data_IF_858801517711
#
_entry.id   IF_858801517711
#
_cell.length_a   1.000
_cell.length_b   1.000
_cell.length_c   1.000
_cell.angle_alpha   90.00
_cell.angle_beta   90.00
_cell.angle_gamma   90.00
#
_symmetry.space_group_name_H-M   'P 1'
#
loop_
_entity.id
_entity.type
_entity.pdbx_description
1 polymer ?
#
# COMPACT_ATOMS: atom_id res chain seq x y z
N UNK A 1 48.07 -14.63 19.66
CA UNK A 1 48.15 -13.28 19.07
C UNK A 1 48.05 -13.51 17.27
N UNK A 2 48.24 -13.98 16.63
CA UNK A 2 48.04 -13.77 14.86
C UNK A 2 47.08 -13.99 14.52
N UNK A 3 45.83 -14.35 15.24
CA UNK A 3 44.35 -14.41 14.79
C UNK A 3 43.56 -12.99 15.47
N UNK A 4 43.97 -12.33 16.17
CA UNK A 4 43.73 -11.29 16.94
C UNK A 4 44.23 -9.63 16.15
N UNK A 5 45.24 -10.00 15.50
CA UNK A 5 45.74 -9.58 14.32
C UNK A 5 45.31 -9.07 13.28
N UNK A 6 44.67 -10.04 12.82
CA UNK A 6 43.72 -10.69 11.36
C UNK A 6 43.09 -10.20 11.58
N UNK A 7 42.34 -10.08 12.65
CA UNK A 7 40.47 -9.67 13.06
C UNK A 7 40.83 -8.19 12.99
N UNK A 8 41.55 -7.19 13.88
CA UNK A 8 41.83 -6.22 13.60
C UNK A 8 42.24 -5.39 12.46
N UNK A 9 42.78 -6.76 11.33
CA UNK A 9 43.29 -5.94 10.25
C UNK A 9 42.00 -5.94 8.98
N UNK A 10 41.11 -7.39 9.33
CA UNK A 10 39.78 -6.98 8.77
C UNK A 10 38.46 -5.91 9.03
N UNK A 11 39.07 -5.66 10.11
CA UNK A 11 38.16 -4.45 11.00
C UNK A 11 38.52 -2.90 10.29
N UNK A 12 40.09 -2.68 10.22
CA UNK A 12 40.49 -1.74 9.95
C UNK A 12 40.30 -1.50 8.29
N UNK A 13 40.31 -2.55 7.60
CA UNK A 13 39.98 -2.57 5.87
C UNK A 13 38.34 -2.53 5.59
N UNK A 14 37.56 -2.52 6.24
CA UNK A 14 36.01 -1.81 6.28
C UNK A 14 36.32 -0.62 6.60
N UNK A 15 36.91 -0.05 7.35
CA UNK A 15 36.66 1.31 7.28
C UNK A 15 37.15 2.20 6.34
N UNK A 16 37.83 2.08 5.45
CA UNK A 16 38.11 2.50 4.24
C UNK A 16 36.95 2.00 2.99
N UNK A 17 35.93 1.20 3.53
CA UNK A 17 35.00 0.56 2.49
C UNK A 17 33.88 1.47 2.13
N UNK A 18 32.82 2.01 1.08
CA UNK A 18 31.72 2.03 0.61
C UNK A 18 30.39 1.92 1.66
N UNK A 19 30.26 2.81 2.17
CA UNK A 19 29.17 2.80 3.46
C UNK A 19 27.76 2.07 2.62
N UNK A 20 27.27 1.16 3.03
CA UNK A 20 26.01 0.71 2.58
C UNK A 20 24.39 1.80 3.19
N UNK A 21 25.23 2.90 3.97
CA UNK A 21 23.70 3.59 4.23
C UNK A 21 23.14 4.74 3.86
N UNK A 22 21.76 4.81 3.36
CA UNK A 22 21.06 5.11 3.08
C UNK A 22 20.75 6.53 3.71
N UNK A 23 20.86 8.02 3.16
CA UNK A 23 20.22 8.94 3.45
C UNK A 23 18.69 9.39 3.99
N UNK A 24 18.32 8.26 4.26
CA UNK A 24 16.84 8.67 4.68
C UNK A 24 16.38 10.09 5.87
N UNK A 25 15.71 10.64 5.99
CA UNK A 25 14.79 11.14 4.79
C UNK A 25 15.17 11.56 3.25
N UNK A 26 16.08 12.08 3.05
CA UNK A 26 16.81 13.19 2.28
C UNK A 26 16.65 11.92 0.82
N UNK A 27 17.17 10.75 1.01
CA UNK A 27 17.32 10.15 -0.02
C UNK A 27 16.26 8.60 0.06
N UNK A 28 14.98 8.27 -1.09
CA UNK A 28 14.08 7.77 -0.92
C UNK A 28 14.51 6.38 -1.34
N UNK A 29 14.14 5.19 -0.66
CA UNK A 29 14.57 3.81 -0.92
C UNK A 29 13.88 2.90 -2.25
N UNK A 30 14.67 2.49 -2.74
CA UNK A 30 13.99 2.04 -4.36
C UNK A 30 12.95 1.32 -3.97
N UNK A 31 11.93 1.13 -3.80
CA UNK A 31 10.77 -0.23 -3.20
C UNK A 31 10.84 -0.80 -5.30
N UNK A 32 10.59 -2.41 -4.73
CA UNK A 32 10.35 -3.02 -5.89
C UNK A 32 8.71 -2.77 -6.55
N UNK A 33 8.73 -3.40 -8.12
CA UNK A 33 7.48 -2.77 -8.53
C UNK A 33 6.31 -3.75 -7.99
N UNK A 34 6.50 -4.91 -7.39
CA UNK A 34 5.87 -5.98 -6.60
C UNK A 34 5.71 -5.57 -4.97
N UNK A 35 6.20 -3.92 -4.55
CA UNK A 35 6.26 -4.16 -3.23
C UNK A 35 4.48 -3.85 -2.69
N UNK A 36 4.39 -4.43 -1.38
CA UNK A 36 2.73 -4.20 -0.87
C UNK A 36 2.63 -3.13 0.13
N UNK A 37 2.37 -2.12 -0.42
CA UNK A 37 2.45 -0.71 0.23
C UNK A 37 1.11 -0.38 0.69
N UNK A 38 1.00 1.16 0.44
CA UNK A 38 -0.62 1.12 0.94
C UNK A 38 -1.39 1.60 -0.21
N UNK A 39 -2.56 1.30 -0.40
CA UNK A 39 -3.58 0.96 -1.17
C UNK A 39 -3.75 2.49 -1.93
N UNK A 40 -3.92 2.91 -3.54
CA UNK A 40 -4.50 3.84 -4.39
C UNK A 40 -5.84 2.59 -4.31
N UNK A 41 -6.93 3.73 -4.46
CA UNK A 41 -8.32 3.54 -4.90
C UNK A 41 -8.66 4.64 -5.93
N UNK A 42 -9.56 4.27 -6.82
CA UNK A 42 -10.03 4.49 -8.19
C UNK A 42 -11.75 4.62 -8.03
N UNK A 43 -12.28 5.35 -7.49
CA UNK A 43 -13.69 5.37 -7.50
C UNK A 43 -13.96 5.23 -8.66
N UNK A 44 -13.81 5.65 -9.49
CA UNK A 44 -14.46 6.26 -11.62
C UNK A 44 -14.52 4.45 -11.99
N UNK A 45 -12.96 3.53 -11.66
CA UNK A 45 -13.53 2.05 -11.91
C UNK A 45 -14.20 1.33 -10.75
N UNK A 46 -14.62 1.90 -10.03
CA UNK A 46 -14.82 0.85 -9.01
C UNK A 46 -16.77 0.47 -9.65
N UNK A 47 -17.22 -1.00 -9.42
CA UNK A 47 -18.27 -1.38 -9.88
C UNK A 47 -19.06 -1.96 -8.51
N UNK A 48 -18.76 -1.55 -6.86
CA UNK A 48 -19.49 -2.00 -6.55
C UNK A 48 -19.94 -3.40 -6.01
N UNK A 49 -18.78 -4.58 -6.69
CA UNK A 49 -19.08 -5.78 -6.73
C UNK A 49 -18.40 -6.52 -5.44
N UNK A 50 -18.06 -5.90 -3.90
CA UNK A 50 -17.95 -6.57 -2.77
C UNK A 50 -16.86 -7.25 -2.87
N UNK A 51 -16.41 -7.93 -3.80
CA UNK A 51 -15.10 -8.76 -3.95
C UNK A 51 -13.77 -8.89 -3.19
N UNK A 52 -13.36 -7.48 -2.94
CA UNK A 52 -12.26 -7.01 -2.18
C UNK A 52 -12.34 -6.85 -0.73
N UNK A 53 -14.07 -6.59 -0.50
CA UNK A 53 -14.31 -6.93 1.02
C UNK A 53 -14.78 -8.32 1.59
N UNK A 54 -14.97 -9.02 0.54
CA UNK A 54 -15.31 -10.53 1.04
C UNK A 54 -13.84 -11.32 0.94
N UNK A 55 -12.34 -10.95 0.00
CA UNK A 55 -11.75 -12.37 0.04
C UNK A 55 -10.50 -11.61 1.16
N UNK A 56 -11.07 -10.04 1.94
CA UNK A 56 -10.53 -9.89 2.66
C UNK A 56 -10.15 -10.54 3.96
N UNK A 57 -8.72 -11.20 4.66
CA UNK A 57 -8.89 -12.20 5.51
C UNK A 57 -8.84 -11.50 7.11
N UNK A 58 -9.17 -10.18 7.09
CA UNK A 58 -9.49 -9.46 8.46
C UNK A 58 -10.45 -8.29 8.32
N UNK A 59 -11.50 -8.50 7.72
CA UNK A 59 -12.06 -7.32 7.32
C UNK A 59 -12.34 -5.94 7.33
N UNK A 60 -10.80 -5.55 6.94
CA UNK A 60 -10.88 -4.46 7.49
C UNK A 60 -11.18 -2.95 6.63
N UNK A 61 -12.33 -3.88 5.23
CA UNK A 61 -12.78 -2.97 4.06
C UNK A 61 -13.90 -2.61 4.28
N UNK A 62 -14.62 -1.52 4.49
CA UNK A 62 -16.03 -0.82 4.57
C UNK A 62 -16.55 -0.66 3.32
N UNK A 63 -17.27 -1.48 2.30
CA UNK A 63 -17.45 -1.05 0.81
C UNK A 63 -19.13 -0.86 0.98
N UNK A 64 -19.71 0.13 0.47
CA UNK A 64 -21.17 0.69 0.39
C UNK A 64 -21.33 1.14 -1.46
N UNK A 65 -22.66 1.18 -1.46
CA UNK A 65 -23.51 1.86 -2.92
C UNK A 65 -24.44 2.59 -2.87
N UNK A 66 -24.54 3.06 -3.71
CA UNK A 66 -26.19 4.06 -3.22
C UNK A 66 -26.54 4.05 -5.14
N UNK A 67 -27.89 4.00 -5.43
CA UNK A 67 -28.58 3.98 -6.60
C UNK A 67 -27.64 5.20 -7.61
N UNK A 68 -27.63 4.79 -8.85
CA UNK A 68 -27.10 5.74 -9.97
C UNK A 68 -27.68 6.97 -9.70
N UNK A 69 -27.39 8.09 -9.29
CA UNK A 69 -28.29 9.38 -9.75
C UNK A 69 -28.68 9.72 -10.77
N UNK A 70 -28.13 9.55 -11.96
CA UNK A 70 -29.03 8.84 -13.66
C UNK A 70 -29.88 7.78 -12.93
N UNK A 71 -31.61 8.18 -13.47
CA UNK A 71 -32.14 6.98 -13.04
C UNK A 71 -32.83 6.15 -14.59
N UNK A 72 -31.90 6.68 -15.72
CA UNK A 72 -31.95 5.92 -16.61
C UNK A 72 -31.21 4.65 -17.04
N UNK A 73 -29.48 5.16 -15.81
CA UNK A 73 -28.59 3.97 -15.76
C UNK A 73 -28.85 2.88 -14.58
N UNK A 74 -28.73 1.74 -14.99
CA UNK A 74 -29.28 0.75 -14.06
C UNK A 74 -27.60 0.76 -13.75
N UNK A 75 -27.59 0.11 -12.11
CA UNK A 75 -26.63 -0.15 -11.45
C UNK A 75 -26.24 0.57 -9.98
N UNK A 76 -25.43 0.34 -9.26
CA UNK A 76 -24.83 1.15 -7.91
C UNK A 76 -23.45 1.77 -8.37
N UNK A 77 -23.89 3.00 -7.78
CA UNK A 77 -22.26 3.57 -7.70
C UNK A 77 -21.85 3.91 -6.42
N UNK A 78 -20.35 4.33 -6.05
CA UNK A 78 -20.05 3.90 -4.99
C UNK A 78 -20.56 4.86 -3.64
N UNK A 79 -20.40 4.80 -2.90
CA UNK A 79 -20.79 5.81 -1.47
C UNK A 79 -19.72 5.77 -0.16
N UNK A 80 -19.24 4.18 0.41
CA UNK A 80 -18.24 4.67 0.52
C UNK A 80 -17.32 3.24 0.69
N UNK A 81 -15.68 3.83 0.56
CA UNK A 81 -14.75 2.79 0.54
C UNK A 81 -13.78 3.10 1.64
N UNK A 82 -13.57 2.50 2.41
CA UNK A 82 -12.51 2.63 3.82
C UNK A 82 -11.96 1.19 4.39
N UNK A 83 -10.38 1.89 4.65
CA UNK A 83 -9.99 1.05 5.06
C UNK A 83 -9.30 0.85 6.12
N UNK A 84 -9.79 0.13 7.39
CA UNK A 84 -9.20 0.20 8.92
C UNK A 84 -7.42 -0.41 8.74
N UNK A 85 -6.66 0.14 8.21
CA UNK A 85 -5.09 0.01 8.95
C UNK A 85 -4.53 -0.72 9.85
N UNK A 86 -5.03 -0.49 11.08
CA UNK A 86 -4.85 -0.77 12.21
C UNK A 86 -4.79 -2.82 11.96
N UNK A 87 -5.79 -3.18 11.15
CA UNK A 87 -6.23 -4.68 10.72
C UNK A 87 -5.79 -5.24 9.74
N UNK A 88 -5.40 -4.27 8.73
CA UNK A 88 -5.12 -4.46 7.35
C UNK A 88 -3.84 -5.09 7.49
N UNK A 89 -3.48 -6.51 6.81
CA UNK A 89 -1.84 -7.36 6.60
C UNK A 89 -1.29 -6.67 5.20
N UNK A 90 -1.75 -6.06 4.49
CA UNK A 90 -0.93 -5.49 3.56
C UNK A 90 -0.53 -6.98 2.95
N UNK A 91 -2.08 -7.63 2.29
CA UNK A 91 -1.48 -9.24 2.09
C UNK A 91 -1.91 -8.97 0.15
N UNK A 92 -2.14 -7.70 -0.86
CA UNK A 92 -2.35 -7.58 -1.79
C UNK A 92 -3.64 -8.39 -2.56
N UNK A 93 -4.62 -9.39 -1.56
CA UNK A 93 -5.63 -10.01 -1.84
C UNK A 93 -6.68 -8.97 -2.44
N UNK A 94 -7.00 -7.63 -1.89
CA UNK A 94 -7.96 -7.06 -2.84
C UNK A 94 -7.79 -6.49 -4.08
N UNK A 95 -6.34 -6.36 -4.75
CA UNK A 95 -5.89 -6.07 -5.53
C UNK A 95 -6.09 -7.21 -6.90
N UNK A 96 -5.43 -7.79 -6.67
CA UNK A 96 -5.69 -9.40 -7.11
C UNK A 96 -7.08 -9.94 -7.51
N UNK A 97 -7.82 -9.43 -6.50
CA UNK A 97 -9.17 -10.26 -6.49
C UNK A 97 -10.53 -8.97 -7.82
N UNK A 98 -9.37 -7.54 -8.26
CA UNK A 98 -10.51 -6.63 -8.24
C UNK A 98 -10.57 -6.82 -9.89
N UNK A 99 -11.76 -6.74 -10.09
CA UNK A 99 -11.89 -7.28 -11.78
C UNK A 99 -11.57 -6.10 -12.64
N UNK A 100 -11.82 -4.42 -12.18
CA UNK A 100 -11.68 -3.47 -12.79
C UNK A 100 -10.79 -2.40 -11.91
N UNK A 101 -9.33 -3.07 -11.75
CA UNK A 101 -8.32 -2.54 -10.89
C UNK A 101 -8.53 -1.10 -10.31
N UNK A 102 -9.79 -0.94 -9.83
CA UNK A 102 -10.30 -0.16 -9.11
C UNK A 102 -9.10 0.36 -7.50
N UNK A 103 -8.68 -1.07 -7.37
CA UNK A 103 -7.84 -0.87 -6.32
C UNK A 103 -6.24 -1.58 -6.32
N UNK A 104 -5.21 -0.53 -5.97
CA UNK A 104 -4.04 -1.40 -6.44
C UNK A 104 -3.29 -0.57 -5.28
N UNK A 105 -1.81 -1.78 -4.98
CA UNK A 105 -0.84 -1.27 -3.80
C UNK A 105 -0.09 0.00 -4.62
N UNK A 106 0.47 0.97 -3.51
CA UNK A 106 1.49 1.86 -3.80
C UNK A 106 2.88 1.30 -3.60
N UNK A 107 3.73 1.78 -3.45
CA UNK A 107 5.34 1.50 -2.88
C UNK A 107 5.32 2.35 -1.94
N UNK A 108 3.94 3.43 -1.18
CA UNK A 108 4.27 4.08 -0.06
C UNK A 108 4.29 3.16 1.31
N UNK A 109 4.89 3.58 2.12
CA UNK A 109 4.95 2.77 3.53
C UNK A 109 5.09 3.79 4.47
N UNK A 110 5.12 4.95 4.48
CA UNK A 110 5.21 5.58 5.40
C UNK A 110 3.73 5.73 5.80
N UNK A 111 2.97 4.95 6.91
CA UNK A 111 1.58 4.86 7.32
C UNK A 111 1.75 5.39 8.50
N UNK A 112 2.40 5.92 9.56
CA UNK A 112 3.07 5.66 11.24
C UNK A 112 1.68 7.05 11.09
N UNK A 113 1.32 7.00 12.31
CA UNK A 113 0.29 8.15 13.09
C UNK A 113 0.32 7.79 14.33
N UNK A 114 -0.04 9.10 14.88
CA UNK A 114 -0.40 9.45 16.14
C UNK A 114 -1.11 9.37 17.60
N UNK A 115 -2.28 9.14 16.28
CA UNK A 115 -3.72 7.98 17.31
C UNK A 115 -4.15 6.96 16.41
N UNK A 116 -5.10 6.51 16.47
CA UNK A 116 -5.91 4.98 15.89
C UNK A 116 -7.02 5.24 15.02
N UNK A 117 -7.43 6.77 15.16
CA UNK A 117 -8.40 7.22 14.12
C UNK A 117 -7.94 7.43 13.17
N UNK A 118 -6.71 7.77 12.79
CA UNK A 118 -5.67 8.40 12.15
C UNK A 118 -5.07 7.34 10.96
N UNK A 119 -5.25 6.02 11.52
CA UNK A 119 -5.04 4.89 10.78
C UNK A 119 -6.21 4.30 9.68
N UNK A 120 -7.42 4.91 10.40
CA UNK A 120 -8.47 4.61 9.64
C UNK A 120 -8.27 5.61 7.88
N UNK A 121 -8.44 4.95 7.04
CA UNK A 121 -8.50 6.23 5.87
C UNK A 121 -10.09 5.53 4.73
N UNK A 122 -10.33 7.10 4.14
CA UNK A 122 -11.60 7.25 3.80
C UNK A 122 -11.34 7.02 2.10
N UNK A 123 -12.60 6.90 1.55
CA UNK A 123 -12.35 6.92 -0.03
C UNK A 123 -11.58 8.23 -0.64
N UNK A 124 -11.75 8.83 0.22
CA UNK A 124 -11.39 10.37 -0.53
C UNK A 124 -8.84 10.38 -0.15
N UNK A 125 -8.89 9.97 0.76
CA UNK A 125 -7.95 9.69 0.78
C UNK A 125 -6.85 8.66 0.72
N UNK A 126 -8.06 7.53 0.06
CA UNK A 126 -7.38 6.70 -0.99
C UNK A 126 -7.11 7.12 -2.32
N UNK A 127 -8.44 7.69 -2.41
CA UNK A 127 -8.29 8.19 -3.81
C UNK A 127 -7.15 9.58 -4.06
N UNK A 128 -6.41 9.76 -3.16
CA UNK A 128 -5.33 11.29 -2.81
C UNK A 128 -3.96 10.52 -3.03
N UNK A 129 -3.96 9.23 -2.72
CA UNK A 129 -2.65 8.56 -2.46
C UNK A 129 -2.44 8.16 -4.13
N UNK A 130 -1.55 9.00 -5.02
CA UNK A 130 -1.48 8.88 -5.85
C UNK A 130 0.27 9.02 -6.72
N UNK A 131 0.79 8.78 -5.21
CA UNK A 131 2.44 8.91 -5.85
C UNK A 131 2.83 7.51 -5.93
N UNK A 132 4.10 7.20 -6.14
CA UNK A 132 4.46 5.98 -6.05
C UNK A 132 3.50 4.27 -6.82
N UNK A 133 2.92 5.00 -7.33
CA UNK A 133 1.78 3.64 -7.89
C UNK A 133 2.50 2.89 -8.69
N UNK A 134 2.28 1.62 -8.04
CA UNK A 134 2.49 0.38 -8.21
C UNK A 134 1.91 -0.15 -10.43
N UNK A 135 2.96 0.21 -11.28
CA UNK A 135 2.59 0.53 -12.84
C UNK A 135 1.93 -0.85 -13.09
N UNK A 136 2.06 -2.61 -12.95
CA UNK A 136 1.89 -3.29 -13.10
C UNK A 136 1.16 -4.47 -11.96
N UNK A 137 -0.48 -4.58 -11.96
CA UNK A 137 -0.73 -6.03 -11.88
C UNK A 137 -0.58 -7.26 -12.28
N UNK A 138 0.18 -7.55 -12.27
CA UNK A 138 0.16 -8.60 -12.64
C UNK A 138 0.84 -9.95 -12.05
N UNK A 139 -0.36 -10.91 -12.15
CA UNK A 139 -0.43 -12.31 -11.41
C UNK A 139 1.01 -12.73 -10.96
#
# INVERSE_FOLDING_TARGET
MKGLMKGLAYTLKNLSREKMTYDYPNESIPMPDRFRGIQKFYPEKCIVCNQCANICPTDCINLTGKKHPDPTKKGKVIDTYDINFEICILCDLCTEVCPTEAIIMTNNFELSAYSRDDLFKNLEWLDENDENIRQVNKP
#
